data_IF_188454617279
#
_entry.id   IF_188454617279
#
_cell.length_a   1.000
_cell.length_b   1.000
_cell.length_c   1.000
_cell.angle_alpha   90.00
_cell.angle_beta   90.00
_cell.angle_gamma   90.00
#
_symmetry.space_group_name_H-M   'P 1'
#
loop_
_entity.id
_entity.type
_entity.pdbx_description
1 polymer ?
#
# COMPACT_ATOMS: atom_id res chain seq x y z
N UNK A 1 -8.83 -9.74 -13.20
CA UNK A 1 -8.47 -8.28 -13.45
C UNK A 1 -9.19 -7.30 -12.81
N UNK A 2 -10.30 -7.51 -11.90
CA UNK A 2 -10.66 -5.92 -11.48
C UNK A 2 -10.32 -5.51 -10.03
N UNK A 3 -9.16 -6.09 -9.48
CA UNK A 3 -8.76 -5.69 -8.10
C UNK A 3 -8.13 -4.40 -7.76
N UNK A 4 -7.32 -4.69 -8.67
CA UNK A 4 -5.90 -3.33 -8.83
C UNK A 4 -7.19 -2.02 -9.40
N UNK A 5 -8.19 -2.34 -10.39
CA UNK A 5 -8.74 -0.97 -10.41
C UNK A 5 -9.75 -0.55 -9.18
N UNK A 6 -9.86 -0.93 -8.07
CA UNK A 6 -10.64 -0.64 -7.25
C UNK A 6 -9.89 0.29 -6.11
N UNK A 7 -8.25 0.22 -6.33
CA UNK A 7 -6.98 0.80 -5.99
C UNK A 7 -7.36 2.39 -6.32
N UNK A 8 -7.57 2.28 -7.99
CA UNK A 8 -7.90 3.10 -8.65
C UNK A 8 -8.99 4.17 -8.37
N UNK A 9 -10.31 3.28 -8.06
CA UNK A 9 -11.37 3.78 -7.60
C UNK A 9 -11.33 4.69 -6.55
N UNK A 10 -10.79 3.92 -5.14
CA UNK A 10 -10.88 4.47 -3.95
C UNK A 10 -9.23 4.06 -3.12
N UNK A 11 -8.87 4.89 -3.68
CA UNK A 11 -7.05 5.19 -3.47
C UNK A 11 -6.65 5.87 -1.68
N UNK A 12 -7.70 6.10 -1.26
CA UNK A 12 -7.79 6.64 -0.17
C UNK A 12 -8.01 5.76 0.73
N UNK A 13 -8.23 4.49 0.71
CA UNK A 13 -8.61 3.13 1.27
C UNK A 13 -7.71 2.55 2.39
N UNK A 14 -6.75 2.53 1.39
CA UNK A 14 -5.25 1.78 2.13
C UNK A 14 -4.80 2.49 3.30
N UNK A 15 -4.33 1.81 4.03
CA UNK A 15 -3.84 1.62 5.83
C UNK A 15 -2.62 2.57 5.58
N UNK A 16 -2.69 3.47 6.41
CA UNK A 16 -0.94 4.11 6.53
C UNK A 16 -0.30 3.42 7.43
N UNK A 17 1.02 3.28 6.64
CA UNK A 17 2.04 2.30 7.43
C UNK A 17 2.07 3.24 9.05
N UNK A 18 2.60 2.30 9.83
CA UNK A 18 3.06 2.84 11.40
C UNK A 18 4.37 3.69 11.27
N UNK A 19 5.56 3.01 10.83
CA UNK A 19 6.86 3.64 10.59
C UNK A 19 6.37 5.04 9.87
N UNK A 20 7.04 6.39 10.81
CA UNK A 20 6.65 7.58 10.76
C UNK A 20 7.27 7.83 9.37
N UNK A 21 8.34 7.40 9.16
CA UNK A 21 9.16 7.76 7.49
C UNK A 21 8.27 7.74 6.26
N UNK A 22 7.97 6.24 6.20
CA UNK A 22 6.44 5.96 5.43
C UNK A 22 5.76 6.90 5.21
N UNK A 23 4.85 6.99 6.59
CA UNK A 23 3.53 7.72 6.93
C UNK A 23 4.04 9.26 5.97
N UNK A 24 5.14 10.21 6.59
CA UNK A 24 5.39 11.35 6.17
C UNK A 24 5.83 11.01 4.42
N UNK A 25 6.37 10.10 4.10
CA UNK A 25 7.01 10.16 2.83
C UNK A 25 5.40 9.93 1.75
N UNK A 26 4.28 9.34 2.08
CA UNK A 26 2.38 9.70 1.33
C UNK A 26 2.70 8.02 1.36
N UNK A 27 3.26 6.97 1.92
CA UNK A 27 3.18 5.92 1.39
C UNK A 27 1.21 5.09 1.90
N UNK A 28 0.70 4.24 1.63
CA UNK A 28 0.04 3.86 1.77
C UNK A 28 -0.10 2.55 1.63
N UNK A 29 -0.87 1.30 2.06
CA UNK A 29 -0.92 0.22 2.07
C UNK A 29 -2.05 -0.58 2.09
N UNK A 30 -2.17 -1.95 1.53
CA UNK A 30 -3.22 -2.93 1.54
C UNK A 30 -2.72 -4.53 1.77
N UNK A 31 -3.62 -4.92 2.41
CA UNK A 31 -2.99 -6.56 2.67
C UNK A 31 -3.97 -7.25 1.73
N UNK A 32 -3.80 -7.77 1.11
CA UNK A 32 -4.32 -8.74 0.04
C UNK A 32 -3.80 -10.59 0.12
N UNK A 33 -4.67 -10.93 0.73
CA UNK A 33 -4.24 -12.48 1.15
C UNK A 33 -2.74 -12.46 1.73
N UNK A 34 -1.70 -13.15 1.12
CA UNK A 34 -0.21 -13.04 1.65
C UNK A 34 0.06 -12.26 0.87
N UNK A 35 -0.09 -10.63 0.44
CA UNK A 35 0.70 -9.39 -0.05
C UNK A 35 0.18 -8.35 0.63
N UNK A 36 1.23 -7.51 0.62
CA UNK A 36 1.69 -6.51 1.11
C UNK A 36 1.79 -5.54 -0.31
N UNK A 37 0.73 -4.49 -0.55
CA UNK A 37 1.31 -4.07 -1.58
C UNK A 37 1.17 -2.06 -1.02
N UNK A 38 2.40 -1.56 -1.57
CA UNK A 38 2.95 -0.57 -0.89
C UNK A 38 2.56 0.43 -2.26
N UNK A 39 1.94 1.37 -1.93
CA UNK A 39 1.34 2.55 -3.16
C UNK A 39 1.26 3.79 -2.65
N UNK A 40 1.71 4.77 -3.44
CA UNK A 40 1.50 6.00 -3.15
C UNK A 40 0.27 6.53 -4.56
N UNK A 41 -0.77 7.42 -3.75
CA UNK A 41 -1.56 8.54 -4.49
C UNK A 41 -0.94 9.48 -5.24
N UNK A 42 -1.12 9.79 -6.23
CA UNK A 42 -0.51 11.14 -6.96
C UNK A 42 -1.82 11.70 -7.67
N UNK A 43 -1.53 12.64 -8.44
CA UNK A 43 -2.74 13.91 -8.71
C UNK A 43 -3.48 13.03 -9.30
N UNK A 44 -3.40 12.00 -10.93
CA UNK A 44 -4.12 11.29 -11.16
C UNK A 44 -4.21 9.98 -11.61
N UNK A 45 -3.47 9.41 -10.71
CA UNK A 45 -3.32 7.94 -10.76
C UNK A 45 -2.31 7.53 -9.63
N UNK A 46 -2.54 6.17 -9.35
CA UNK A 46 -2.11 5.20 -8.02
C UNK A 46 -0.41 4.89 -8.94
N UNK A 47 0.47 4.76 -8.01
CA UNK A 47 1.34 4.07 -8.40
C UNK A 47 2.07 3.17 -7.45
N UNK A 48 2.10 1.70 -7.49
CA UNK A 48 2.93 0.23 -6.61
C UNK A 48 3.93 0.75 -6.39
N UNK A 49 4.98 0.81 -5.73
CA UNK A 49 5.85 0.63 -5.38
C UNK A 49 6.57 -0.40 -4.88
N UNK A 50 6.26 -1.28 -4.04
CA UNK A 50 6.66 -2.41 -3.51
C UNK A 50 5.25 -3.48 -3.35
N UNK A 51 5.49 -4.87 -3.92
CA UNK A 51 4.88 -5.49 -3.62
C UNK A 51 5.12 -7.05 -2.30
N UNK A 52 5.22 -7.42 -1.63
CA UNK A 52 5.74 -7.74 -0.40
C UNK A 52 4.72 -9.14 -0.50
N UNK A 53 5.56 -10.27 0.36
CA UNK A 53 5.11 -11.84 0.77
C UNK A 53 4.89 -11.63 2.23
N UNK A 54 3.89 -11.48 2.66
CA UNK A 54 3.01 -11.48 4.14
C UNK A 54 3.86 -12.30 5.06
N UNK A 55 4.23 -13.20 4.90
CA UNK A 55 5.18 -14.18 5.47
C UNK A 55 6.02 -14.13 6.58
N UNK A 56 6.95 -13.11 6.23
CA UNK A 56 8.28 -13.15 6.36
C UNK A 56 9.07 -11.55 6.99
N UNK A 57 8.33 -10.20 6.77
CA UNK A 57 8.91 -9.11 7.24
C UNK A 57 7.85 -8.01 7.53
N UNK A 58 6.93 -8.35 8.42
CA UNK A 58 5.70 -7.03 9.47
C UNK A 58 5.97 -7.12 10.13
N UNK A 59 6.51 -7.37 11.20
CA UNK A 59 7.05 -7.01 12.48
C UNK A 59 7.13 -5.34 12.76
N UNK A 60 8.51 -5.03 11.97
CA UNK A 60 9.40 -4.04 11.92
C UNK A 60 8.54 -3.05 11.24
N UNK A 61 7.34 -2.96 10.25
CA UNK A 61 6.87 -1.89 9.77
C UNK A 61 5.65 -1.44 9.40
N UNK A 62 5.02 -2.19 10.88
CA UNK A 62 3.38 -2.13 10.82
C UNK A 62 3.96 -0.95 12.23
#
# INVERSE_FOLDING_TARGET
MAELERLATFPSRGARPRDERLRKAGYRYVVRGQYLIFYKVLRSYVRVYRVLHGRRMYRDLL
#
